data_IF_335704852270
#
_entry.id   IF_335704852270
#
_cell.length_a   1.000
_cell.length_b   1.000
_cell.length_c   1.000
_cell.angle_alpha   90.00
_cell.angle_beta   90.00
_cell.angle_gamma   90.00
#
_symmetry.space_group_name_H-M   'P 1'
#
loop_
_entity.id
_entity.type
_entity.pdbx_description
1 polymer ?
#
# COMPACT_ATOMS: atom_id res chain seq x y z
N UNK A 1 -6.90 -9.00 7.82
CA UNK A 1 -7.07 -9.64 6.34
C UNK A 1 -8.68 -10.68 6.28
N UNK A 2 -9.19 -10.22 5.48
CA UNK A 2 -10.42 -10.69 5.02
C UNK A 2 -10.80 -12.03 5.28
N UNK A 3 -11.32 -12.60 5.97
CA UNK A 3 -11.88 -14.02 5.99
C UNK A 3 -12.75 -14.16 6.15
N UNK A 4 -13.24 -16.00 5.76
CA UNK A 4 -14.70 -16.61 5.77
C UNK A 4 -14.58 -17.65 7.05
N UNK A 5 -15.77 -17.15 7.89
CA UNK A 5 -16.24 -17.97 9.08
C UNK A 5 -17.18 -18.93 8.48
N UNK A 6 -16.51 -19.94 8.59
CA UNK A 6 -17.64 -21.03 9.04
C UNK A 6 -18.30 -21.21 10.35
N UNK A 7 -19.71 -21.34 10.28
CA UNK A 7 -20.92 -21.52 11.16
C UNK A 7 -21.07 -23.54 10.56
N UNK A 8 -19.96 -24.37 10.89
CA UNK A 8 -20.59 -26.00 10.63
C UNK A 8 -21.83 -26.32 11.04
N UNK A 9 -22.09 -25.74 12.18
CA UNK A 9 -23.46 -26.30 12.93
C UNK A 9 -25.18 -26.03 12.06
N UNK A 10 -24.78 -24.75 10.70
CA UNK A 10 -25.82 -24.52 10.15
C UNK A 10 -25.92 -25.30 8.28
N UNK A 11 -24.81 -26.10 8.60
CA UNK A 11 -24.25 -26.93 7.33
C UNK A 11 -24.83 -29.06 7.40
N UNK A 12 -25.80 -28.53 6.88
CA UNK A 12 -26.94 -29.95 7.28
C UNK A 12 -26.10 -31.57 5.74
N UNK A 13 -25.68 -30.81 4.59
CA UNK A 13 -25.03 -31.45 2.98
C UNK A 13 -24.06 -30.98 3.11
N UNK A 14 -22.73 -31.55 3.30
CA UNK A 14 -21.58 -30.94 3.38
C UNK A 14 -20.81 -31.27 1.54
N UNK A 15 -21.48 -32.55 0.97
CA UNK A 15 -21.35 -32.50 -0.48
C UNK A 15 -22.11 -31.47 -1.43
N UNK A 16 -23.37 -31.01 -1.01
CA UNK A 16 -24.19 -29.80 -1.34
C UNK A 16 -23.02 -28.72 -1.62
N UNK A 17 -22.82 -28.66 -0.67
CA UNK A 17 -21.80 -27.54 -0.19
C UNK A 17 -20.46 -27.12 -0.77
N UNK A 18 -20.17 -28.17 -1.16
CA UNK A 18 -18.64 -28.31 -1.67
C UNK A 18 -18.73 -27.89 -3.07
N UNK A 19 -19.80 -28.50 -3.80
CA UNK A 19 -20.25 -28.03 -5.11
C UNK A 19 -20.42 -26.20 -5.45
N UNK A 20 -20.34 -26.22 -4.40
CA UNK A 20 -20.72 -24.42 -4.50
C UNK A 20 -19.35 -23.47 -4.53
N UNK A 21 -18.46 -23.97 -4.47
CA UNK A 21 -17.33 -23.36 -4.54
C UNK A 21 -16.64 -23.00 -5.92
N UNK A 22 -16.64 -22.66 -6.85
CA UNK A 22 -16.27 -22.47 -8.25
C UNK A 22 -14.69 -22.81 -8.37
N UNK A 23 -13.66 -22.83 -7.55
CA UNK A 23 -12.54 -22.71 -7.10
C UNK A 23 -12.38 -24.20 -6.66
N UNK A 24 -12.68 -25.14 -6.48
CA UNK A 24 -12.61 -26.18 -4.76
C UNK A 24 -11.98 -25.86 -4.58
N UNK A 25 -11.72 -24.72 -3.66
CA UNK A 25 -11.49 -24.09 -2.73
C UNK A 25 -11.75 -24.42 -1.17
N UNK A 26 -13.26 -25.38 -1.29
CA UNK A 26 -13.29 -26.09 0.32
C UNK A 26 -13.48 -27.96 0.11
N UNK A 27 -12.66 -28.20 1.12
CA UNK A 27 -13.06 -29.62 1.60
C UNK A 27 -12.86 -30.29 2.61
N UNK A 28 -14.05 -30.89 2.58
CA UNK A 28 -13.90 -32.03 4.15
C UNK A 28 -12.44 -32.69 4.75
N UNK A 29 -12.65 -32.16 5.75
CA UNK A 29 -11.76 -32.83 6.72
C UNK A 29 -12.51 -32.93 8.31
N UNK A 30 -12.47 -34.13 8.37
CA UNK A 30 -12.89 -34.98 9.61
C UNK A 30 -14.44 -34.19 9.80
N UNK A 31 -15.39 -34.42 8.83
CA UNK A 31 -16.38 -33.48 8.74
C UNK A 31 -17.47 -32.50 9.22
N UNK A 32 -16.06 -31.87 8.62
CA UNK A 32 -16.16 -30.50 8.66
C UNK A 32 -15.84 -29.79 7.49
N UNK A 33 -16.16 -29.01 7.25
CA UNK A 33 -15.65 -27.83 6.13
C UNK A 33 -14.66 -27.12 6.14
N UNK A 34 -13.39 -26.88 5.35
CA UNK A 34 -12.51 -26.41 5.26
C UNK A 34 -12.39 -25.33 4.14
N UNK A 35 -11.34 -24.41 3.96
CA UNK A 35 -10.58 -23.65 3.22
C UNK A 35 -10.04 -23.75 2.95
N UNK A 36 -9.52 -23.82 1.96
CA UNK A 36 -7.70 -23.93 1.45
C UNK A 36 -7.47 -22.99 0.85
N UNK A 37 -5.77 -22.68 0.44
CA UNK A 37 -5.37 -21.65 -0.48
C UNK A 37 -5.65 -21.54 -1.59
N UNK A 38 -6.55 -21.88 -2.04
CA UNK A 38 -7.19 -21.91 -3.69
C UNK A 38 -8.11 -21.12 -3.38
N UNK A 39 -8.95 -20.55 -2.11
CA UNK A 39 -9.66 -19.35 -2.03
C UNK A 39 -9.80 -18.24 -2.46
N UNK A 40 -10.14 -17.45 -3.69
CA UNK A 40 -10.15 -16.02 -4.22
C UNK A 40 -11.25 -15.03 -3.39
N UNK A 41 -11.75 -15.40 -2.20
CA UNK A 41 -12.48 -14.41 -1.12
C UNK A 41 -13.57 -14.07 -2.35
N UNK A 42 -13.65 -14.92 -2.99
CA UNK A 42 -15.24 -14.34 -3.85
C UNK A 42 -16.63 -14.39 -3.46
N UNK A 43 -16.81 -14.50 -2.43
CA UNK A 43 -18.30 -14.98 -1.66
C UNK A 43 -18.77 -15.58 -2.14
N UNK A 44 -18.94 -16.33 -3.04
CA UNK A 44 -19.79 -17.09 -3.60
C UNK A 44 -20.53 -18.18 -2.57
N UNK A 45 -19.58 -18.70 -1.56
CA UNK A 45 -20.36 -19.72 -0.69
C UNK A 45 -21.41 -18.72 0.17
N UNK A 46 -21.01 -17.41 0.60
CA UNK A 46 -22.05 -16.31 1.29
C UNK A 46 -23.03 -16.44 0.70
N UNK A 47 -23.27 -16.20 -0.48
CA UNK A 47 -24.31 -15.64 -1.58
C UNK A 47 -24.89 -17.45 -1.22
N UNK A 48 -24.54 -18.55 -2.02
CA UNK A 48 -25.21 -19.47 -2.14
C UNK A 48 -25.55 -20.72 -1.67
N UNK A 49 -24.26 -20.27 -0.40
CA UNK A 49 -24.61 -21.10 0.87
C UNK A 49 -25.53 -21.11 1.84
N UNK A 50 -25.80 -22.20 2.73
CA UNK A 50 -27.15 -22.48 3.46
C UNK A 50 -26.87 -20.88 4.55
N UNK A 51 -28.02 -20.29 4.85
CA UNK A 51 -27.96 -18.91 4.98
C UNK A 51 -27.44 -19.36 6.42
N UNK A 52 -26.32 -18.12 6.72
CA UNK A 52 -25.32 -18.09 7.92
C UNK A 52 -24.42 -19.23 7.99
N UNK A 53 -24.05 -20.23 7.51
CA UNK A 53 -22.80 -21.04 7.54
C UNK A 53 -21.78 -20.34 6.44
N UNK A 54 -21.96 -19.51 6.35
CA UNK A 54 -20.45 -18.63 6.01
C UNK A 54 -20.87 -17.08 6.11
N UNK A 55 -19.64 -16.43 6.94
CA UNK A 55 -19.69 -15.54 7.41
C UNK A 55 -18.41 -14.57 6.65
N UNK A 56 -18.84 -13.74 5.87
CA UNK A 56 -17.69 -13.07 5.31
C UNK A 56 -16.76 -11.79 6.64
N UNK A 57 -15.85 -11.85 7.07
CA UNK A 57 -15.66 -10.59 7.45
C UNK A 57 -14.22 -9.93 7.17
N UNK A 58 -14.89 -8.39 6.85
CA UNK A 58 -13.93 -7.75 6.22
C UNK A 58 -12.87 -6.82 7.43
N UNK A 59 -11.82 -6.57 7.07
CA UNK A 59 -10.87 -5.93 7.88
C UNK A 59 -12.10 -4.66 7.90
N UNK A 60 -12.26 -3.75 9.21
CA UNK A 60 -12.46 -2.37 9.00
C UNK A 60 -11.61 -1.80 8.12
N UNK A 61 -11.47 -2.02 6.62
CA UNK A 61 -10.36 -1.15 5.97
C UNK A 61 -10.77 0.45 6.33
N UNK A 62 -10.28 0.94 7.37
CA UNK A 62 -10.09 2.35 8.23
C UNK A 62 -10.13 3.56 6.90
N UNK A 63 -11.17 3.94 5.85
CA UNK A 63 -11.10 5.09 5.14
C UNK A 63 -10.60 5.90 5.57
N UNK A 64 -9.32 6.05 4.37
CA UNK A 64 -8.19 6.84 4.41
C UNK A 64 -9.05 8.00 4.21
N UNK A 65 -9.14 9.08 4.60
CA UNK A 65 -9.25 10.54 4.55
C UNK A 65 -8.64 11.09 3.56
N UNK A 66 -9.15 11.10 2.07
CA UNK A 66 -7.77 11.19 1.13
C UNK A 66 -7.87 12.64 1.05
N UNK A 67 -9.02 13.85 1.79
CA UNK A 67 -8.96 15.19 1.77
C UNK A 67 -7.90 15.47 2.57
N UNK A 68 -7.13 14.61 3.76
CA UNK A 68 -6.37 14.97 4.96
C UNK A 68 -4.47 14.74 3.71
N UNK A 69 -4.75 13.75 2.97
CA UNK A 69 -3.98 13.76 2.07
C UNK A 69 -3.54 15.04 0.58
N UNK A 70 -2.43 15.55 0.97
CA UNK A 70 -1.87 17.04 -0.04
C UNK A 70 -0.93 17.35 -0.69
N UNK A 71 -0.51 16.63 -1.97
CA UNK A 71 0.75 17.30 -2.64
C UNK A 71 1.16 16.64 -3.18
N UNK A 72 2.12 16.38 -4.31
CA UNK A 72 2.61 16.07 -5.06
C UNK A 72 4.36 15.34 -4.70
N UNK A 73 4.57 14.65 -4.03
CA UNK A 73 5.74 14.08 -3.63
C UNK A 73 6.71 13.70 -4.58
N UNK A 74 7.76 14.44 -4.68
CA UNK A 74 8.93 13.91 -5.42
C UNK A 74 10.09 13.14 -4.92
N UNK A 75 10.84 11.63 -5.14
CA UNK A 75 11.41 11.58 -4.35
C UNK A 75 12.96 12.14 -4.97
N UNK A 76 13.78 12.52 -4.43
CA UNK A 76 15.07 13.22 -4.52
C UNK A 76 15.79 12.07 -4.95
N UNK A 77 16.61 11.92 -6.13
CA UNK A 77 17.74 10.75 -6.34
C UNK A 77 19.04 11.57 -6.65
N UNK A 78 19.77 10.81 -6.24
CA UNK A 78 21.31 11.55 -5.84
C UNK A 78 22.12 10.16 -6.30
N UNK A 79 23.81 10.69 -6.71
CA UNK A 79 24.98 10.01 -6.75
C UNK A 79 25.56 10.80 -5.83
N UNK A 80 26.32 9.90 -4.70
CA UNK A 80 27.60 11.09 -3.82
C UNK A 80 27.04 12.05 -3.49
N UNK A 81 25.69 12.20 -3.15
CA UNK A 81 25.57 13.40 -2.53
C UNK A 81 24.97 14.58 -3.60
N UNK A 82 25.52 14.07 -4.88
CA UNK A 82 25.15 15.38 -5.98
C UNK A 82 23.92 14.80 -6.75
N UNK A 83 22.92 15.63 -7.04
CA UNK A 83 21.42 15.81 -7.18
C UNK A 83 21.59 14.96 -8.75
N UNK A 84 20.72 13.64 -8.81
CA UNK A 84 20.26 13.27 -10.22
C UNK A 84 19.86 14.06 -10.96
N UNK A 85 20.29 14.62 -12.38
CA UNK A 85 19.06 15.43 -13.00
C UNK A 85 17.72 14.88 -13.43
N UNK A 86 17.46 13.26 -13.31
CA UNK A 86 15.81 13.05 -13.14
C UNK A 86 15.33 13.92 -12.33
N UNK A 87 15.81 14.15 -11.21
CA UNK A 87 15.27 14.78 -9.91
C UNK A 87 14.53 16.32 -10.57
N UNK A 88 15.35 16.98 -11.16
CA UNK A 88 15.00 18.29 -11.88
C UNK A 88 13.36 17.90 -12.61
N UNK A 89 14.00 16.68 -13.46
CA UNK A 89 12.38 16.84 -14.74
C UNK A 89 11.38 16.14 -14.11
N UNK A 90 11.46 15.13 -12.66
CA UNK A 90 10.30 15.30 -11.74
C UNK A 90 9.64 16.32 -11.07
N UNK A 91 10.47 16.77 -10.43
CA UNK A 91 10.16 18.31 -10.33
C UNK A 91 8.91 19.27 -11.40
N UNK A 92 9.97 19.47 -12.63
CA UNK A 92 9.38 19.96 -13.93
C UNK A 92 7.77 19.55 -13.65
N UNK A 93 7.87 17.85 -13.77
CA UNK A 93 6.42 17.36 -13.90
C UNK A 93 5.62 17.16 -12.65
N UNK A 94 5.58 17.24 -11.57
CA UNK A 94 5.38 17.35 -10.40
C UNK A 94 4.24 18.77 -10.38
N UNK A 95 5.42 20.13 -10.47
CA UNK A 95 4.29 20.89 -10.77
C UNK A 95 3.29 21.69 -11.26
N UNK A 96 3.66 20.78 -12.78
CA UNK A 96 2.57 20.76 -13.69
C UNK A 96 1.33 20.04 -13.66
N UNK A 97 1.20 19.04 -12.81
CA UNK A 97 0.45 17.99 -11.97
C UNK A 97 -0.01 18.95 -11.29
N UNK A 98 0.65 19.16 -9.84
CA UNK A 98 0.03 20.08 -8.60
C UNK A 98 -0.42 21.32 -9.29
N UNK A 99 -0.03 22.22 -10.66
CA UNK A 99 -1.04 23.09 -10.69
C UNK A 99 -2.60 22.85 -10.80
N UNK A 100 -2.81 21.72 -11.47
CA UNK A 100 -3.95 20.91 -12.29
C UNK A 100 -4.86 20.97 -10.73
N UNK A 101 -4.35 20.45 -10.11
CA UNK A 101 -5.16 20.21 -8.80
C UNK A 101 -4.84 21.56 -7.66
N UNK A 102 -4.28 22.34 -7.56
CA UNK A 102 -4.41 23.55 -6.69
C UNK A 102 -3.24 22.88 -5.56
N UNK A 103 -2.13 21.96 -5.52
CA UNK A 103 -1.49 21.10 -4.26
C UNK A 103 -0.44 21.94 -4.42
N UNK A 104 0.63 21.44 -3.16
CA UNK A 104 1.83 21.99 -3.13
C UNK A 104 2.79 20.81 -4.07
N UNK A 105 3.95 20.71 -4.23
CA UNK A 105 5.11 20.13 -4.70
C UNK A 105 6.00 20.01 -3.56
N UNK A 106 6.25 18.87 -2.77
CA UNK A 106 7.27 18.45 -1.74
C UNK A 106 8.25 17.31 -2.44
N UNK A 107 9.00 17.40 -2.36
CA UNK A 107 10.87 16.34 -2.21
C UNK A 107 11.26 15.85 -1.06
N UNK A 108 10.89 14.48 -1.11
CA UNK A 108 11.85 13.71 0.17
C UNK A 108 12.87 13.85 -0.48
N UNK A 109 14.01 13.61 0.41
CA UNK A 109 15.34 13.91 0.10
C UNK A 109 16.43 12.67 1.26
N UNK A 110 17.16 11.74 0.79
CA UNK A 110 17.36 10.67 1.84
C UNK A 110 18.77 10.47 1.16
N UNK A 111 19.86 10.73 1.81
CA UNK A 111 21.06 10.39 2.04
C UNK A 111 21.95 10.89 3.35
N UNK A 112 23.33 10.84 2.84
CA UNK A 112 24.48 11.00 3.87
C UNK A 112 25.10 12.31 2.92
N UNK A 113 25.00 13.44 4.28
CA UNK A 113 25.73 14.81 3.75
C UNK A 113 25.13 15.47 2.92
N UNK A 114 23.55 15.44 2.67
CA UNK A 114 22.80 15.95 1.38
C UNK A 114 22.09 17.33 1.56
N UNK A 115 22.10 17.89 2.92
CA UNK A 115 21.30 18.32 3.66
C UNK A 115 21.56 20.24 2.45
N UNK A 116 22.68 20.32 2.14
CA UNK A 116 23.67 21.91 1.87
C UNK A 116 22.72 21.87 0.31
N UNK A 117 22.15 20.57 -0.24
CA UNK A 117 21.57 20.74 -1.66
C UNK A 117 20.44 20.68 -1.64
N UNK A 118 19.46 21.40 -0.22
CA UNK A 118 17.91 21.24 -0.03
C UNK A 118 17.49 22.67 -1.23
N UNK A 119 18.53 23.82 -0.73
CA UNK A 119 18.72 25.05 -1.58
C UNK A 119 18.37 24.93 -2.98
N UNK A 120 18.86 23.86 -3.60
CA UNK A 120 19.08 23.68 -5.32
C UNK A 120 17.81 23.29 -5.50
N UNK A 121 16.62 22.28 -4.69
CA UNK A 121 16.15 22.09 -4.55
C UNK A 121 14.82 22.97 -4.30
N UNK A 122 14.62 23.36 -3.33
CA UNK A 122 13.51 24.68 -3.38
C UNK A 122 13.85 25.56 -4.59
N UNK A 123 15.03 26.23 -4.98
CA UNK A 123 15.11 27.14 -6.36
C UNK A 123 14.43 26.32 -7.98
N UNK A 124 14.35 25.16 -7.37
CA UNK A 124 13.41 24.58 -8.85
C UNK A 124 12.07 24.41 -8.21
N UNK A 125 12.05 24.99 -7.61
CA UNK A 125 9.91 25.18 -7.26
C UNK A 125 9.27 24.12 -6.82
N UNK A 126 10.26 23.50 -5.48
CA UNK A 126 9.68 22.80 -4.91
C UNK A 126 9.27 23.43 -3.66
N UNK A 127 7.97 23.28 -3.23
CA UNK A 127 7.33 24.23 -2.17
C UNK A 127 7.95 23.71 -0.21
N UNK A 128 7.91 22.06 -0.17
CA UNK A 128 9.19 22.06 0.83
C UNK A 128 9.68 21.04 0.30
N UNK A 129 11.21 20.56 1.46
CA UNK A 129 11.61 19.37 1.31
C UNK A 129 12.14 18.59 2.63
N UNK A 130 11.94 17.37 2.70
CA UNK A 130 11.65 16.50 3.83
C UNK A 130 12.99 15.65 3.46
N UNK A 131 14.05 16.07 4.40
CA UNK A 131 15.50 15.43 4.36
C UNK A 131 15.38 14.44 5.56
N UNK A 132 16.05 13.48 5.04
CA UNK A 132 17.08 12.26 5.98
C UNK A 132 17.82 12.14 5.56
N UNK A 133 19.26 12.98 6.76
CA UNK A 133 20.27 13.13 6.39
C UNK A 133 21.47 12.38 7.41
N UNK A 134 21.73 11.28 7.47
CA UNK A 134 22.84 10.59 8.36
C UNK A 134 23.57 9.72 7.45
N UNK A 135 24.52 9.08 8.44
CA UNK A 135 25.44 8.15 7.71
C UNK A 135 24.80 6.74 7.36
N UNK A 136 23.74 6.48 7.98
CA UNK A 136 22.47 5.35 7.74
C UNK A 136 22.73 5.21 5.96
N UNK A 137 22.08 5.98 5.33
CA UNK A 137 21.76 6.78 4.17
C UNK A 137 22.68 6.81 3.35
N UNK A 138 24.21 6.77 3.93
CA UNK A 138 25.70 6.42 2.90
C UNK A 138 25.49 5.87 1.85
N UNK A 139 24.91 4.37 1.85
CA UNK A 139 24.76 3.52 0.43
C UNK A 139 23.25 3.03 0.93
N UNK A 140 22.43 2.74 -0.40
CA UNK A 140 21.22 2.11 -0.45
C UNK A 140 20.91 1.36 0.07
N UNK A 141 20.01 1.14 1.14
CA UNK A 141 20.11 -0.75 1.81
C UNK A 141 18.37 -0.41 2.21
N UNK A 142 17.42 -1.38 1.91
CA UNK A 142 15.99 -1.31 1.80
C UNK A 142 15.48 -0.69 2.84
N UNK A 143 16.04 -1.12 4.02
CA UNK A 143 15.01 -1.17 5.64
C UNK A 143 15.23 -0.07 5.84
N UNK A 144 16.50 1.03 5.86
CA UNK A 144 16.58 2.37 6.53
C UNK A 144 15.71 3.06 5.54
N UNK A 145 15.98 3.18 4.22
CA UNK A 145 15.12 3.78 3.18
C UNK A 145 13.98 3.58 3.17
N UNK A 146 13.14 2.67 3.49
CA UNK A 146 11.77 2.61 3.58
C UNK A 146 11.12 3.04 4.95
N UNK A 147 12.27 2.53 6.21
CA UNK A 147 11.84 3.34 6.86
C UNK A 147 11.38 4.88 7.57
N UNK A 148 12.57 5.60 6.36
CA UNK A 148 12.56 7.37 6.22
C UNK A 148 11.14 8.06 5.47
N UNK A 149 10.97 6.78 4.50
CA UNK A 149 9.75 6.88 3.17
C UNK A 149 8.56 6.96 4.24
N UNK A 150 8.14 5.71 5.16
CA UNK A 150 7.13 5.43 6.01
C UNK A 150 6.70 6.67 6.91
N UNK A 151 8.00 7.12 7.74
CA UNK A 151 7.91 8.18 8.81
C UNK A 151 7.49 9.40 7.62
N UNK A 152 7.61 9.70 6.40
CA UNK A 152 7.28 10.95 5.57
C UNK A 152 6.14 10.49 5.28
N UNK A 153 5.10 9.73 5.33
CA UNK A 153 4.05 9.19 4.66
C UNK A 153 2.90 9.53 5.99
#
# INVERSE_FOLDING_TARGET
MAKIIINQDKIDNIEEVLQICPFEAMEEVDGKIEINAACKMCKMCVKKGPKGAFIFEDDEVVAINKDEWRGITVYGDHNDGEIHPVTYELIGKARELAAKINHPVNCVFVGNNIKDKCDTLLAYGVDEVFVYDSEEYDKFRIEPYSAALEDYI
#
